data_IF_911378808796
#
_entry.id   IF_911378808796
#
_cell.length_a   1.000
_cell.length_b   1.000
_cell.length_c   1.000
_cell.angle_alpha   90.00
_cell.angle_beta   90.00
_cell.angle_gamma   90.00
#
_symmetry.space_group_name_H-M   'P 1'
#
loop_
_entity.id
_entity.type
_entity.pdbx_description
1 polymer ?
#
# COMPACT_ATOMS: atom_id res chain seq x y z
N UNK A 1 -7.04 10.76 13.72
CA UNK A 1 -7.39 9.67 12.17
C UNK A 1 -7.66 8.14 12.66
N UNK A 2 -8.75 7.52 12.35
CA UNK A 2 -9.00 6.63 12.47
C UNK A 2 -8.33 5.72 11.41
N UNK A 3 -7.83 4.40 11.90
CA UNK A 3 -7.76 3.15 11.58
C UNK A 3 -8.42 2.95 10.73
N UNK A 4 -8.31 2.92 9.30
CA UNK A 4 -9.50 2.24 8.21
C UNK A 4 -9.50 0.52 8.33
N UNK A 5 -10.63 -0.07 8.18
CA UNK A 5 -10.18 -1.20 8.44
C UNK A 5 -10.67 -1.82 7.27
N UNK A 6 -10.89 -2.74 6.33
CA UNK A 6 -11.27 -3.16 5.00
C UNK A 6 -10.93 -4.74 5.08
N UNK A 7 -11.31 -5.67 5.11
CA UNK A 7 -10.92 -7.23 5.20
C UNK A 7 -10.74 -7.55 3.77
N UNK A 8 -9.92 -8.45 3.44
CA UNK A 8 -9.59 -9.00 2.32
C UNK A 8 -10.96 -10.31 2.52
N UNK A 9 -11.25 -10.04 0.74
CA UNK A 9 -12.15 -10.89 0.15
C UNK A 9 -11.74 -12.38 0.21
N UNK A 10 -10.89 -12.08 -0.80
CA UNK A 10 -9.75 -13.28 -1.11
C UNK A 10 -8.52 -13.35 -0.01
N UNK A 11 -7.85 -14.84 -0.70
CA UNK A 11 -6.37 -14.84 -0.27
C UNK A 11 -5.73 -14.29 -0.77
N UNK A 12 -5.89 -13.52 -1.94
CA UNK A 12 -5.17 -12.51 -2.74
C UNK A 12 -4.48 -11.71 -2.78
N UNK A 13 -5.62 -10.94 -2.23
CA UNK A 13 -6.05 -8.80 -2.32
C UNK A 13 -5.61 -8.56 -1.42
N UNK A 14 -4.30 -8.88 -0.23
CA UNK A 14 -3.84 -7.97 0.54
C UNK A 14 -3.05 -6.88 -0.11
N UNK A 15 -2.68 -7.14 -0.90
CA UNK A 15 -1.85 -6.04 -1.67
C UNK A 15 -2.84 -4.90 -2.09
N UNK A 16 -3.91 -5.05 -2.86
CA UNK A 16 -4.84 -3.99 -2.88
C UNK A 16 -6.02 -3.52 -1.76
N UNK A 17 -5.64 -4.38 -0.56
CA UNK A 17 -6.79 -3.91 0.79
C UNK A 17 -6.01 -3.47 1.06
N UNK A 18 -4.63 -3.63 1.85
CA UNK A 18 -3.31 -2.37 2.20
C UNK A 18 -3.46 -1.25 1.77
N UNK A 19 -3.60 -1.26 0.40
CA UNK A 19 -3.49 -0.09 -0.12
C UNK A 19 -4.42 0.96 -0.05
N UNK A 20 -5.44 0.22 -0.39
CA UNK A 20 -6.73 1.44 -0.34
C UNK A 20 -6.68 1.84 1.56
N UNK A 21 -6.27 1.25 2.35
CA UNK A 21 -6.45 1.29 3.29
C UNK A 21 -5.17 2.01 3.74
N UNK A 22 -4.33 1.80 3.32
CA UNK A 22 -3.24 3.39 3.48
C UNK A 22 -3.90 4.32 2.99
N UNK A 23 -4.35 4.80 2.04
CA UNK A 23 -5.06 5.88 1.62
C UNK A 23 -6.40 6.48 2.43
N UNK A 24 -7.17 5.20 3.10
CA UNK A 24 -8.10 6.21 3.79
C UNK A 24 -7.66 6.06 5.07
N UNK A 25 -6.83 6.00 5.36
CA UNK A 25 -5.56 6.16 6.98
C UNK A 25 -5.54 7.66 6.38
N UNK A 26 -4.71 8.23 5.26
CA UNK A 26 -4.14 9.48 5.03
C UNK A 26 -5.19 10.45 4.89
N UNK A 27 -6.19 9.68 4.20
CA UNK A 27 -7.39 11.03 3.51
C UNK A 27 -8.65 10.50 3.96
N UNK A 28 -9.19 11.64 4.60
CA UNK A 28 -11.20 11.29 4.27
C UNK A 28 -11.33 10.51 2.83
N UNK A 29 -12.49 9.75 3.07
CA UNK A 29 -12.76 8.83 1.78
C UNK A 29 -12.97 9.79 0.75
N UNK A 30 -13.78 11.34 0.87
CA UNK A 30 -14.00 12.31 -0.08
C UNK A 30 -13.28 13.09 -0.59
N UNK A 31 -12.24 12.77 0.06
CA UNK A 31 -10.70 13.67 -0.57
C UNK A 31 -9.64 12.14 -1.51
N UNK A 32 -10.23 11.03 -1.25
CA UNK A 32 -10.03 10.08 -2.59
C UNK A 32 -10.13 9.97 -3.69
N UNK A 33 -9.28 10.66 -4.70
CA UNK A 33 -9.70 10.83 -6.26
C UNK A 33 -10.02 9.24 -6.52
N UNK A 34 -11.30 9.10 -7.35
CA UNK A 34 -11.86 7.40 -8.11
C UNK A 34 -10.69 7.02 -8.68
N UNK A 35 -10.01 8.13 -9.87
CA UNK A 35 -9.01 7.60 -10.41
C UNK A 35 -7.52 7.23 -10.00
N UNK A 36 -7.18 7.24 -8.53
CA UNK A 36 -6.56 6.82 -7.47
C UNK A 36 -6.81 5.74 -7.17
N UNK A 37 -8.10 5.07 -7.18
CA UNK A 37 -8.80 4.33 -6.53
C UNK A 37 -8.55 2.93 -7.84
N UNK A 38 -8.80 3.61 -8.59
CA UNK A 38 -8.83 2.58 -10.07
C UNK A 38 -7.49 2.27 -10.89
N UNK A 39 -6.71 3.23 -10.26
CA UNK A 39 -5.25 3.05 -11.03
C UNK A 39 -4.79 1.17 -9.50
N UNK A 40 -5.19 1.32 -8.33
CA UNK A 40 -4.74 0.89 -7.46
C UNK A 40 -5.16 -0.77 -7.81
N UNK A 41 -6.76 -0.74 -8.14
CA UNK A 41 -7.40 -1.91 -8.84
C UNK A 41 -6.71 -2.29 -9.99
N UNK A 42 -6.05 -1.60 -10.87
CA UNK A 42 -5.58 -2.08 -12.50
C UNK A 42 -4.20 -2.33 -12.46
N UNK A 43 -3.09 -1.95 -11.16
CA UNK A 43 -1.79 -2.14 -10.90
C UNK A 43 -2.09 -3.71 -10.27
N UNK A 44 -2.82 -3.85 -9.45
CA UNK A 44 -2.71 -4.82 -8.05
C UNK A 44 -3.15 -5.95 -8.75
N UNK A 45 -3.09 -7.32 -8.26
CA UNK A 45 -3.40 -8.41 -8.71
C UNK A 45 -3.06 -9.21 -10.35
N UNK A 46 -1.46 -8.64 -10.54
CA UNK A 46 -1.45 -8.81 -11.79
C UNK A 46 -0.77 -10.41 -11.99
N UNK A 47 -0.98 -10.95 -10.86
CA UNK A 47 0.29 -12.57 -11.20
C UNK A 47 -1.21 -13.54 -11.20
N UNK A 48 -0.65 -14.46 -12.42
CA UNK A 48 -1.31 -15.83 -12.33
C UNK A 48 -1.08 -16.90 -10.89
N UNK A 49 -1.94 -17.88 -10.87
CA UNK A 49 -1.62 -18.85 -10.35
C UNK A 49 -0.69 -20.19 -11.25
N UNK A 50 -0.94 -21.35 -10.71
CA UNK A 50 -0.19 -22.73 -10.96
C UNK A 50 -1.40 -22.94 -12.49
N UNK A 51 -2.23 -22.50 -12.33
CA UNK A 51 -3.71 -22.79 -12.76
C UNK A 51 -3.79 -21.75 -14.29
N UNK A 52 -3.11 -20.85 -14.19
CA UNK A 52 -3.02 -19.84 -15.34
C UNK A 52 -4.22 -18.55 -14.94
N UNK A 53 -5.25 -18.41 -13.95
CA UNK A 53 -6.19 -18.02 -13.44
C UNK A 53 -5.29 -16.39 -12.83
N UNK A 54 -5.53 -15.56 -13.79
CA UNK A 54 -5.22 -14.10 -13.64
C UNK A 54 -5.66 -13.39 -12.08
N UNK A 55 -4.78 -13.04 -11.32
CA UNK A 55 -5.55 -12.23 -10.00
C UNK A 55 -5.36 -13.31 -8.83
N UNK A 56 -5.55 -14.45 -8.71
CA UNK A 56 -4.78 -15.10 -8.08
C UNK A 56 -3.83 -15.89 -7.92
N UNK A 57 -3.01 -15.34 -8.31
CA UNK A 57 -2.02 -15.46 -7.68
C UNK A 57 -1.02 -14.15 -6.73
N UNK A 58 -1.55 -13.41 -6.69
CA UNK A 58 -1.34 -11.87 -5.40
C UNK A 58 -0.96 -10.88 -6.64
N UNK A 59 -0.50 -9.99 -5.93
CA UNK A 59 0.13 -8.71 -6.32
C UNK A 59 1.86 -8.92 -6.41
N UNK A 60 2.17 -8.81 -7.57
CA UNK A 60 4.18 -8.89 -7.81
C UNK A 60 4.67 -7.59 -7.46
N UNK A 61 5.86 -7.73 -6.83
CA UNK A 61 6.88 -6.62 -6.51
C UNK A 61 6.39 -5.39 -7.87
N UNK A 62 7.04 -5.98 -9.20
CA UNK A 62 6.85 -5.15 -10.12
C UNK A 62 5.56 -4.16 -10.60
N UNK A 63 4.44 -4.61 -9.86
CA UNK A 63 2.91 -4.35 -9.69
C UNK A 63 2.94 -2.79 -8.97
N UNK A 64 3.41 -3.22 -8.10
CA UNK A 64 3.92 -2.14 -6.53
C UNK A 64 4.26 -0.91 -7.42
N UNK A 65 5.69 -1.35 -7.67
CA UNK A 65 6.82 -0.20 -8.02
C UNK A 65 6.39 0.67 -9.35
N UNK A 66 5.86 -0.16 -10.04
CA UNK A 66 4.75 0.55 -11.30
C UNK A 66 3.65 1.57 -11.05
N UNK A 67 3.05 1.20 -9.94
CA UNK A 67 2.01 1.77 -9.38
C UNK A 67 2.78 2.98 -8.35
N UNK A 68 3.89 3.20 -7.90
CA UNK A 68 4.39 4.13 -7.08
C UNK A 68 4.66 4.81 -7.78
N UNK A 69 5.37 4.72 -8.96
CA UNK A 69 5.94 5.57 -9.90
C UNK A 69 4.55 6.38 -10.45
N UNK A 70 3.36 6.00 -10.68
CA UNK A 70 2.33 6.43 -11.52
C UNK A 70 1.35 7.35 -10.09
N UNK A 71 1.47 6.94 -9.06
CA UNK A 71 0.65 7.53 -7.62
C UNK A 71 1.84 8.91 -7.74
N UNK A 72 3.01 9.00 -7.88
CA UNK A 72 4.27 10.12 -7.92
C UNK A 72 3.80 11.12 -9.04
N UNK A 73 4.03 10.66 -10.32
CA UNK A 73 3.38 11.56 -11.76
C UNK A 73 1.92 12.18 -11.43
N UNK A 74 1.10 11.31 -10.56
CA UNK A 74 -0.43 11.73 -10.68
C UNK A 74 -0.44 13.04 -9.40
N UNK A 75 -0.02 12.67 -8.57
CA UNK A 75 0.25 13.79 -7.66
C UNK A 75 1.01 14.95 -7.78
N UNK A 76 2.03 14.89 -8.27
CA UNK A 76 2.62 16.17 -8.95
C UNK A 76 1.70 16.89 -9.96
N UNK A 77 0.79 16.09 -11.30
CA UNK A 77 0.37 16.50 -11.85
C UNK A 77 -0.63 17.23 -11.66
N UNK A 78 -1.60 16.81 -10.24
CA UNK A 78 -2.79 17.34 -9.94
C UNK A 78 -2.74 17.74 -8.56
N UNK A 79 -1.37 18.46 -7.92
CA UNK A 79 -1.01 18.61 -6.79
C UNK A 79 -1.82 17.95 -5.22
N UNK A 80 -2.11 16.91 -6.00
CA UNK A 80 -2.33 15.21 -4.47
C UNK A 80 -1.59 15.59 -3.18
N UNK A 81 -0.46 15.86 -3.24
CA UNK A 81 0.40 15.94 -1.87
C UNK A 81 0.60 14.69 -1.74
N UNK A 82 0.90 13.71 -2.43
CA UNK A 82 1.39 12.56 -1.64
C UNK A 82 2.37 12.30 -2.66
N UNK A 83 3.85 12.10 -1.70
CA UNK A 83 5.06 11.45 -1.90
C UNK A 83 5.17 9.95 -1.56
N UNK A 84 5.73 9.05 -2.87
CA UNK A 84 5.98 7.80 -2.48
C UNK A 84 7.77 7.27 -2.51
N UNK A 85 7.45 7.37 -1.18
CA UNK A 85 9.02 6.31 -1.38
C UNK A 85 9.54 5.33 -1.37
N UNK A 86 10.22 4.45 -2.14
CA UNK A 86 10.63 2.96 -2.64
C UNK A 86 11.89 2.88 -1.46
N UNK A 87 11.86 2.27 -0.56
CA UNK A 87 13.01 1.18 0.07
C UNK A 87 13.27 0.40 -0.16
N UNK A 88 14.64 -0.49 -0.66
CA UNK A 88 15.60 -1.42 -1.08
C UNK A 88 15.70 -2.00 0.38
N UNK A 89 15.91 -3.29 0.25
CA UNK A 89 16.13 -4.35 1.24
C UNK A 89 16.86 -3.74 2.29
N UNK A 90 18.38 -3.52 1.93
CA UNK A 90 19.02 -2.75 3.09
C UNK A 90 19.03 -1.48 3.41
N UNK A 91 17.57 -0.66 3.27
CA UNK A 91 17.05 0.50 3.51
C UNK A 91 15.91 0.16 4.83
N UNK A 92 15.25 -1.04 4.47
CA UNK A 92 14.42 -1.38 5.46
C UNK A 92 15.20 -1.91 6.78
N UNK A 93 14.73 -0.86 7.65
CA UNK A 93 14.95 -0.75 8.87
C UNK A 93 13.97 -0.05 10.04
N UNK A 94 14.32 -0.22 11.15
CA UNK A 94 12.75 0.46 12.11
C UNK A 94 12.94 1.88 12.11
N UNK A 95 14.75 2.36 12.16
CA UNK A 95 14.83 3.83 12.15
C UNK A 95 13.91 4.14 10.90
N UNK A 96 14.15 3.75 9.53
CA UNK A 96 13.52 4.49 8.45
C UNK A 96 11.76 4.38 8.77
N UNK A 97 11.08 3.00 9.29
CA UNK A 97 9.76 2.73 9.56
C UNK A 97 9.44 4.03 10.46
N UNK A 98 10.15 4.21 11.44
CA UNK A 98 9.72 5.07 12.90
C UNK A 98 9.75 6.62 11.85
N UNK A 99 10.64 7.27 10.91
CA UNK A 99 10.56 8.11 10.62
C UNK A 99 9.32 8.74 9.36
N UNK A 100 9.10 7.51 8.81
CA UNK A 100 7.97 7.90 8.50
C UNK A 100 6.76 7.84 8.93
N UNK A 101 7.11 7.15 9.71
CA UNK A 101 5.43 6.86 10.49
C UNK A 101 5.20 8.66 11.96
N UNK A 102 6.28 8.92 11.90
CA UNK A 102 6.54 10.18 12.80
C UNK A 102 6.49 11.57 11.87
N UNK A 103 6.35 11.66 10.54
CA UNK A 103 6.52 12.67 9.48
C UNK A 103 4.78 12.07 9.01
N UNK A 104 3.67 11.60 9.54
CA UNK A 104 2.47 11.31 9.44
C UNK A 104 2.42 10.34 7.98
N UNK A 105 3.11 9.66 7.54
CA UNK A 105 3.18 8.67 6.78
C UNK A 105 2.20 7.32 6.35
N UNK A 106 2.46 6.73 6.04
CA UNK A 106 1.83 5.24 6.09
C UNK A 106 3.34 4.46 5.49
N UNK A 107 3.90 3.25 6.01
CA UNK A 107 4.48 2.42 5.15
C UNK A 107 3.36 1.16 4.65
N UNK A 108 3.80 1.11 3.89
CA UNK A 108 3.12 -0.77 2.77
C UNK A 108 4.53 -1.31 2.62
N UNK A 109 4.37 -2.84 3.30
CA UNK A 109 5.51 -3.58 3.05
C UNK A 109 5.07 -4.44 2.82
N UNK A 110 5.62 -5.49 2.07
CA UNK A 110 5.73 -6.59 1.30
C UNK A 110 6.74 -7.68 2.67
N UNK A 111 5.93 -8.17 3.44
CA UNK A 111 6.83 -9.55 3.99
C UNK A 111 6.08 -10.73 3.62
N UNK A 112 6.98 -11.58 5.04
CA UNK A 112 6.70 -13.01 4.87
C UNK A 112 6.30 -13.37 6.14
N UNK A 113 5.20 -14.01 5.88
CA UNK A 113 4.05 -14.52 7.20
C UNK A 113 3.74 -16.08 6.59
N UNK A 114 4.31 -16.86 6.51
CA UNK A 114 4.30 -18.38 6.30
C UNK A 114 4.19 -18.21 4.52
N UNK A 115 3.79 -17.26 3.76
CA UNK A 115 3.67 -16.75 2.56
C UNK A 115 3.88 -15.06 2.39
N UNK A 116 4.29 -14.97 0.94
CA UNK A 116 4.29 -13.49 0.68
C UNK A 116 3.46 -12.64 1.41
N UNK A 117 3.19 -12.05 2.21
CA UNK A 117 2.08 -10.76 2.06
C UNK A 117 2.01 -9.36 2.49
N UNK A 118 1.23 -8.59 1.83
CA UNK A 118 1.08 -7.18 2.22
C UNK A 118 0.49 -6.43 2.85
N UNK A 119 1.26 -5.68 3.86
CA UNK A 119 1.06 -5.27 4.83
C UNK A 119 1.20 -3.57 5.19
N UNK A 120 0.45 -2.98 6.36
CA UNK A 120 0.62 -1.44 6.59
C UNK A 120 0.92 -1.13 7.33
N UNK A 121 2.52 -0.61 7.92
CA UNK A 121 2.36 -0.02 9.35
C UNK A 121 1.88 1.53 9.24
N UNK A 122 0.69 1.59 10.57
CA UNK A 122 0.28 2.99 10.54
C UNK A 122 0.38 3.55 11.99
N UNK A 123 0.36 5.18 12.62
CA UNK A 123 0.71 5.23 13.66
C UNK A 123 -0.50 5.35 14.38
N UNK A 124 -0.70 4.67 15.17
CA UNK A 124 -1.89 4.71 16.18
C UNK A 124 -1.77 5.38 17.74
N UNK A 125 -2.17 6.42 18.09
CA UNK A 125 -1.55 7.16 19.34
C UNK A 125 0.25 6.82 19.45
N UNK A 126 0.51 7.54 20.15
CA UNK A 126 2.11 7.66 20.21
C UNK A 126 3.07 6.81 20.47
N UNK A 127 2.26 5.50 20.63
CA UNK A 127 2.93 3.96 21.43
C UNK A 127 3.05 2.69 20.65
N UNK A 128 2.18 2.92 19.65
CA UNK A 128 1.79 1.35 18.87
C UNK A 128 1.81 1.60 17.41
N UNK A 129 2.17 0.79 16.35
CA UNK A 129 2.25 0.49 15.42
C UNK A 129 1.48 -0.64 14.80
N UNK A 130 0.11 -0.06 14.15
CA UNK A 130 -0.48 -1.03 13.44
C UNK A 130 -0.24 -1.79 12.06
N UNK A 131 -0.33 -2.60 11.55
CA UNK A 131 0.13 -3.64 11.14
C UNK A 131 -1.06 -3.89 10.24
#
# INVERSE_FOLDING_TARGET
MKVPLRFQVTEFDCGTVSLLNAFSYLFDRKEIPAKLVKAIHSYTLDCYDEYGNIGEGGTSREAINKLSHWIERYSKKKDFGVHCERLEKEEVNLENIKKCLKNNGVVFARCWMEVEHYVIFTKKNSKKVIV
#
